data_IF_823861783892
#
_entry.id   IF_823861783892
#
_cell.length_a   1.000
_cell.length_b   1.000
_cell.length_c   1.000
_cell.angle_alpha   90.00
_cell.angle_beta   90.00
_cell.angle_gamma   90.00
#
_symmetry.space_group_name_H-M   'P 1'
#
loop_
_entity.id
_entity.type
_entity.pdbx_description
1 polymer ?
#
# COMPACT_ATOMS: atom_id res chain seq x y z
N UNK A 1 8.91 14.20 23.06
CA UNK A 1 7.75 14.01 21.97
C UNK A 1 8.43 14.67 21.00
N UNK A 2 8.33 16.22 20.31
CA UNK A 2 8.66 16.99 19.76
C UNK A 2 9.82 16.95 18.70
N UNK A 3 10.95 16.39 19.22
CA UNK A 3 12.12 16.10 18.50
C UNK A 3 11.73 14.57 17.83
N UNK A 4 11.22 13.50 18.85
CA UNK A 4 11.19 12.30 17.74
C UNK A 4 10.10 12.27 16.89
N UNK A 5 8.68 13.15 16.76
CA UNK A 5 7.97 13.64 16.01
C UNK A 5 8.53 14.52 14.52
N UNK A 6 9.84 15.35 14.74
CA UNK A 6 10.33 16.06 13.99
C UNK A 6 11.19 14.68 13.22
N UNK A 7 11.72 14.10 13.40
CA UNK A 7 12.64 13.05 12.94
C UNK A 7 12.01 12.34 12.37
N UNK A 8 10.64 11.78 13.13
CA UNK A 8 9.93 10.78 12.33
C UNK A 8 8.77 11.98 10.64
N UNK A 9 9.06 12.71 10.67
CA UNK A 9 8.62 13.60 9.83
C UNK A 9 9.28 14.18 8.70
N UNK A 10 10.53 14.40 9.05
CA UNK A 10 11.76 14.07 8.20
C UNK A 10 11.85 13.13 7.35
N UNK A 11 11.88 11.61 8.14
CA UNK A 11 11.91 10.45 7.70
C UNK A 11 10.78 10.16 6.46
N UNK A 12 9.60 10.62 7.23
CA UNK A 12 8.54 10.69 5.97
C UNK A 12 8.58 11.64 4.58
N UNK A 13 9.46 12.70 5.04
CA UNK A 13 9.89 13.31 3.28
C UNK A 13 10.75 13.01 2.64
N UNK A 14 11.78 12.17 3.29
CA UNK A 14 13.25 11.98 2.40
C UNK A 14 12.30 10.47 1.66
N UNK A 15 11.54 10.02 2.21
CA UNK A 15 11.50 8.34 2.34
C UNK A 15 9.82 8.79 1.03
N UNK A 16 9.75 9.89 1.06
CA UNK A 16 8.38 10.91 -0.19
C UNK A 16 9.60 11.10 -1.14
N UNK A 17 10.73 11.82 -1.29
CA UNK A 17 11.64 11.72 -2.44
C UNK A 17 12.26 10.45 -3.09
N UNK A 18 12.45 9.90 -2.02
CA UNK A 18 13.07 8.30 -2.89
C UNK A 18 12.07 7.39 -3.14
N UNK A 19 10.88 7.37 -2.60
CA UNK A 19 9.75 6.94 -2.88
C UNK A 19 9.58 7.77 -4.25
N UNK A 20 9.09 8.77 -4.95
CA UNK A 20 9.29 9.05 -5.92
C UNK A 20 10.49 9.02 -6.95
N UNK A 21 11.31 9.58 -6.79
CA UNK A 21 12.43 8.60 -7.45
C UNK A 21 12.51 7.38 -8.43
N UNK A 22 12.44 6.37 -7.26
CA UNK A 22 12.52 5.12 -7.64
C UNK A 22 11.07 4.60 -8.90
N UNK A 23 9.88 5.32 -8.58
CA UNK A 23 8.54 5.09 -8.71
C UNK A 23 9.16 5.79 -10.57
N UNK A 24 9.73 6.85 -10.99
CA UNK A 24 9.76 7.76 -11.97
C UNK A 24 10.83 6.66 -12.85
N UNK A 25 11.66 6.51 -12.18
CA UNK A 25 13.08 5.56 -12.82
C UNK A 25 12.37 4.13 -12.94
N UNK A 26 11.41 3.30 -12.39
CA UNK A 26 11.33 2.01 -13.38
C UNK A 26 10.18 2.45 -14.27
N UNK A 27 9.44 3.51 -14.08
CA UNK A 27 8.62 3.92 -15.29
C UNK A 27 9.00 4.27 -16.69
N UNK A 28 10.48 5.17 -16.67
CA UNK A 28 11.31 5.60 -17.81
C UNK A 28 12.20 4.38 -18.37
N UNK A 29 12.28 3.55 -17.76
CA UNK A 29 13.19 1.86 -17.90
C UNK A 29 12.51 1.11 -18.42
N UNK A 30 11.13 0.80 -18.25
CA UNK A 30 10.11 -0.12 -18.16
C UNK A 30 10.37 -1.04 -19.57
N UNK A 31 10.02 -0.39 -20.57
CA UNK A 31 10.20 -0.40 -21.82
C UNK A 31 11.51 -0.48 -22.56
N UNK A 32 13.15 0.22 -22.14
CA UNK A 32 14.19 0.28 -22.99
C UNK A 32 14.74 -0.94 -21.81
N UNK A 33 15.15 -0.46 -20.71
CA UNK A 33 16.03 -1.76 -19.37
C UNK A 33 15.13 -2.22 -18.18
N UNK A 34 14.68 -3.60 -18.60
CA UNK A 34 13.49 -4.06 -17.83
C UNK A 34 13.70 -4.53 -16.97
N UNK A 35 15.54 -4.96 -16.93
CA UNK A 35 16.10 -5.44 -15.69
C UNK A 35 16.58 -4.70 -14.20
N UNK A 36 17.28 -3.10 -15.10
CA UNK A 36 17.24 -1.83 -14.47
C UNK A 36 15.82 -1.48 -14.13
N UNK A 37 14.43 -1.48 -14.53
CA UNK A 37 13.29 -1.15 -13.79
C UNK A 37 12.85 -1.50 -12.66
N UNK A 38 13.11 -3.45 -12.74
CA UNK A 38 12.89 -4.10 -11.71
C UNK A 38 13.47 -4.02 -10.45
N UNK A 39 14.89 -3.28 -10.49
CA UNK A 39 15.51 -3.18 -9.64
C UNK A 39 15.37 -1.81 -8.78
N UNK A 40 14.78 -0.57 -9.75
CA UNK A 40 14.18 0.24 -9.77
C UNK A 40 12.54 -0.26 -8.31
N UNK A 41 12.11 -0.80 -9.35
CA UNK A 41 10.85 -0.97 -8.49
C UNK A 41 11.01 -1.65 -7.27
N UNK A 42 11.66 -2.81 -6.92
CA UNK A 42 12.41 -2.79 -5.56
C UNK A 42 12.45 -2.14 -4.60
N UNK A 43 13.32 -0.62 -4.99
CA UNK A 43 13.48 0.12 -3.97
C UNK A 43 12.17 1.01 -3.83
N UNK A 44 11.22 1.31 -4.99
CA UNK A 44 10.08 1.76 -5.38
C UNK A 44 9.04 1.16 -3.77
N UNK A 45 9.12 0.20 -4.16
CA UNK A 45 8.27 -0.52 -2.81
C UNK A 45 8.62 -0.33 -1.33
N UNK A 46 10.26 -0.81 -1.46
CA UNK A 46 10.98 -0.34 0.07
C UNK A 46 11.09 1.03 0.40
N UNK A 47 10.71 2.06 -0.27
CA UNK A 47 10.76 2.79 0.33
C UNK A 47 9.19 3.70 0.24
N UNK A 48 8.25 3.30 -0.38
CA UNK A 48 6.88 3.16 -0.29
C UNK A 48 6.42 3.24 1.05
N UNK A 49 6.90 1.49 1.29
CA UNK A 49 6.93 1.25 2.84
C UNK A 49 7.62 1.97 3.94
N UNK A 50 8.25 2.50 3.66
CA UNK A 50 9.01 3.18 4.93
C UNK A 50 8.12 4.77 4.85
N UNK A 51 7.56 5.30 3.92
CA UNK A 51 6.79 6.53 3.73
C UNK A 51 5.22 6.11 4.66
N UNK A 52 5.05 4.82 4.40
CA UNK A 52 3.34 4.83 4.75
C UNK A 52 3.44 4.83 6.42
N UNK A 53 4.59 4.02 6.57
CA UNK A 53 5.12 3.63 8.20
C UNK A 53 5.05 5.01 9.32
N UNK A 54 5.78 5.63 8.61
CA UNK A 54 6.14 7.25 9.52
C UNK A 54 5.12 8.06 8.90
N UNK A 55 3.97 7.77 8.37
CA UNK A 55 3.12 8.76 8.54
C UNK A 55 1.81 8.10 9.36
N UNK A 56 2.00 6.84 9.28
CA UNK A 56 1.00 5.80 10.26
C UNK A 56 1.31 6.66 11.64
N UNK A 57 2.73 6.39 11.89
CA UNK A 57 3.53 7.21 12.98
C UNK A 57 2.77 7.96 13.55
N UNK A 58 3.09 9.15 12.95
CA UNK A 58 2.41 10.34 12.62
C UNK A 58 1.11 10.73 13.42
N UNK A 59 1.03 9.71 12.28
CA UNK A 59 -1.11 10.10 12.96
C UNK A 59 -1.48 9.30 14.21
N UNK A 60 -0.51 8.28 14.65
CA UNK A 60 -1.11 7.60 15.54
C UNK A 60 -0.19 8.31 16.76
N UNK A 61 0.74 9.22 16.90
CA UNK A 61 1.59 9.73 17.56
C UNK A 61 0.66 11.48 18.19
N UNK A 62 0.12 11.47 16.84
CA UNK A 62 -0.88 12.96 17.31
C UNK A 62 -2.29 13.19 17.26
N UNK A 63 -2.84 11.78 17.01
CA UNK A 63 -4.70 11.90 16.74
C UNK A 63 -4.87 10.16 17.78
N UNK A 64 -3.89 9.53 18.15
CA UNK A 64 -4.55 8.16 18.70
C UNK A 64 -4.24 7.14 17.58
N UNK A 65 -4.49 5.84 18.42
CA UNK A 65 -4.55 4.68 17.63
C UNK A 65 -5.80 5.04 16.39
N UNK A 66 -6.87 4.86 16.87
CA UNK A 66 -8.20 4.85 16.07
C UNK A 66 -8.17 5.73 14.59
N UNK A 67 -7.13 7.27 14.96
CA UNK A 67 -7.56 8.47 14.01
C UNK A 67 -5.98 7.51 12.87
N UNK A 68 -5.43 6.85 13.24
CA UNK A 68 -4.02 6.31 12.18
C UNK A 68 -5.00 4.93 11.81
N UNK A 69 -5.30 4.55 12.10
CA UNK A 69 -6.47 3.55 12.24
C UNK A 69 -7.42 3.25 11.04
N UNK A 70 -8.44 4.76 11.24
CA UNK A 70 -9.10 4.93 9.98
C UNK A 70 -8.46 5.81 8.69
N UNK A 71 -7.43 6.46 9.25
CA UNK A 71 -6.31 6.97 7.62
C UNK A 71 -6.23 5.72 7.03
N UNK A 72 -5.59 4.18 7.23
CA UNK A 72 -4.68 3.47 7.40
C UNK A 72 -6.07 2.32 5.98
N UNK A 73 -7.21 2.38 6.62
CA UNK A 73 -8.33 2.09 5.79
C UNK A 73 -8.62 2.56 4.63
N UNK A 74 -9.17 4.18 4.97
CA UNK A 74 -9.61 5.08 3.93
C UNK A 74 -8.41 5.06 2.90
N UNK A 75 -7.13 4.28 3.55
CA UNK A 75 -5.56 4.62 2.12
C UNK A 75 -6.06 3.51 1.42
N UNK A 76 -6.18 2.54 2.01
CA UNK A 76 -6.19 0.74 1.44
C UNK A 76 -7.40 0.87 0.83
N UNK A 77 -8.56 1.31 1.42
CA UNK A 77 -9.64 0.89 0.87
C UNK A 77 -10.77 1.91 -0.42
N UNK A 78 -10.06 3.13 -0.21
CA UNK A 78 -10.53 4.54 -0.99
C UNK A 78 -9.56 4.87 -2.09
N UNK A 79 -8.04 4.58 -1.76
CA UNK A 79 -7.36 5.43 -2.15
C UNK A 79 -6.58 4.03 -3.40
N UNK A 80 -6.78 2.93 -2.97
CA UNK A 80 -6.58 1.63 -3.84
C UNK A 80 -7.32 1.28 -5.01
N UNK A 81 -8.86 1.46 -4.54
CA UNK A 81 -10.13 1.56 -5.38
C UNK A 81 -10.02 2.67 -6.66
N UNK A 82 -9.99 3.72 -5.82
CA UNK A 82 -9.45 4.82 -6.61
C UNK A 82 -8.60 4.80 -7.82
N UNK A 83 -7.14 4.23 -7.62
CA UNK A 83 -5.97 4.08 -8.51
C UNK A 83 -6.35 2.74 -9.17
N UNK A 84 -7.35 1.95 -8.74
CA UNK A 84 -7.50 0.80 -9.64
C UNK A 84 -8.67 0.69 -10.82
N UNK A 85 -9.87 1.63 -10.43
CA UNK A 85 -10.61 2.39 -11.11
C UNK A 85 -10.75 3.47 -12.17
N UNK A 86 -9.48 4.21 -11.59
CA UNK A 86 -9.52 5.44 -12.51
C UNK A 86 -8.34 5.30 -13.08
N UNK A 87 -7.30 5.15 -12.25
CA UNK A 87 -6.03 4.88 -13.28
C UNK A 87 -5.56 4.38 -14.16
N UNK A 88 -5.91 2.76 -13.30
CA UNK A 88 -5.51 1.59 -13.91
C UNK A 88 -6.80 1.03 -15.28
N UNK A 89 -8.19 1.67 -14.99
CA UNK A 89 -8.90 1.23 -15.67
C UNK A 89 -9.32 -0.43 -15.33
N UNK A 90 -9.10 -1.08 -13.87
CA UNK A 90 -9.53 -2.00 -13.94
C UNK A 90 -10.29 -2.57 -12.60
N UNK A 91 -10.83 -3.55 -12.37
CA UNK A 91 -12.13 -4.01 -11.06
C UNK A 91 -11.36 -3.44 -10.31
N UNK A 92 -12.37 -2.53 -9.33
CA UNK A 92 -11.87 -1.95 -7.67
C UNK A 92 -11.22 -3.02 -6.97
N UNK A 93 -11.18 -4.12 -6.95
CA UNK A 93 -10.84 -5.17 -6.66
C UNK A 93 -9.82 -5.95 -6.84
N UNK A 94 -8.94 -5.37 -7.91
CA UNK A 94 -8.16 -5.63 -8.57
C UNK A 94 -7.17 -6.78 -8.45
N UNK A 95 -6.61 -7.90 -8.10
CA UNK A 95 -5.42 -8.89 -8.08
C UNK A 95 -4.10 -8.89 -8.71
N UNK A 96 -3.33 -8.06 -8.63
CA UNK A 96 -2.26 -8.60 -9.69
C UNK A 96 -1.57 -10.03 -9.66
N UNK A 97 -0.67 -10.12 -10.50
CA UNK A 97 0.04 -11.53 -10.76
C UNK A 97 1.53 -11.31 -9.91
N UNK A 98 2.10 -10.44 -9.49
CA UNK A 98 3.74 -10.22 -9.46
C UNK A 98 3.98 -10.03 -8.21
N UNK A 99 3.42 -9.44 -7.37
CA UNK A 99 3.87 -9.19 -6.36
C UNK A 99 2.94 -10.11 -4.77
N UNK A 100 3.92 -10.89 -4.21
CA UNK A 100 3.75 -11.79 -3.04
C UNK A 100 2.57 -11.39 -2.37
N UNK A 101 1.98 -10.22 -1.90
CA UNK A 101 0.63 -10.22 -1.19
C UNK A 101 -0.42 -10.58 -2.56
N UNK A 102 -0.26 -10.63 -3.59
CA UNK A 102 -1.44 -11.06 -4.67
C UNK A 102 -1.49 -12.19 -5.19
N UNK A 103 -0.22 -13.04 -5.14
CA UNK A 103 0.28 -14.47 -4.83
C UNK A 103 -0.73 -15.29 -3.92
N UNK A 104 -0.61 -14.33 -2.66
CA UNK A 104 -1.03 -14.73 -1.62
C UNK A 104 -2.43 -15.37 -1.60
N UNK A 105 -3.18 -13.83 -2.22
CA UNK A 105 -4.54 -13.67 -2.26
C UNK A 105 -4.97 -14.64 -3.52
N UNK A 106 -4.64 -14.86 -4.34
CA UNK A 106 -4.30 -15.83 -5.50
C UNK A 106 -4.50 -17.17 -5.19
N UNK A 107 -3.67 -17.69 -4.02
CA UNK A 107 -3.63 -18.89 -3.42
C UNK A 107 -4.70 -18.94 -2.33
N UNK A 108 -5.46 -18.23 -1.67
CA UNK A 108 -6.54 -18.52 -1.24
C UNK A 108 -7.59 -18.65 -1.50
N UNK A 109 -7.34 -17.66 -2.81
CA UNK A 109 -8.58 -17.41 -3.85
C UNK A 109 -9.02 -19.11 -4.49
N UNK A 110 -7.64 -19.65 -4.81
CA UNK A 110 -7.67 -20.93 -5.25
C UNK A 110 -8.38 -22.05 -4.46
N UNK A 111 -7.71 -21.77 -3.30
CA UNK A 111 -8.33 -22.67 -1.96
C UNK A 111 -9.14 -22.56 -1.63
N UNK A 112 -10.40 -21.77 -1.72
CA UNK A 112 -11.59 -21.43 -1.37
C UNK A 112 -12.26 -21.18 -2.45
N UNK A 113 -12.01 -21.66 -4.23
CA UNK A 113 -12.63 -21.80 -5.33
C UNK A 113 -13.22 -20.30 -5.44
N UNK A 114 -12.53 -19.28 -5.03
CA UNK A 114 -13.65 -18.20 -5.73
C UNK A 114 -12.87 -17.69 -6.91
N UNK A 115 -13.54 -16.35 -7.42
CA UNK A 115 -12.47 -15.28 -7.86
C UNK A 115 -11.65 -14.61 -7.29
N UNK A 116 -10.27 -14.27 -7.22
CA UNK A 116 -9.36 -13.21 -6.20
C UNK A 116 -9.94 -12.15 -6.23
N UNK A 117 -10.26 -11.28 -7.33
CA UNK A 117 -11.32 -10.14 -6.46
C UNK A 117 -12.23 -10.11 -5.12
N UNK A 118 -12.97 -11.56 -5.19
CA UNK A 118 -13.67 -11.48 -4.26
C UNK A 118 -13.63 -11.81 -2.99
N UNK A 119 -11.94 -12.87 -3.13
CA UNK A 119 -11.61 -12.52 -1.82
C UNK A 119 -10.51 -11.85 -1.21
N UNK A 120 -9.86 -10.70 -1.91
CA UNK A 120 -9.26 -9.32 -1.96
C UNK A 120 -10.70 -9.07 -0.70
N UNK A 121 -11.61 -8.56 -1.24
CA UNK A 121 -12.69 -8.04 -1.13
C UNK A 121 -13.29 -8.49 0.04
N UNK A 122 -13.05 -9.69 0.30
CA UNK A 122 -13.90 -10.61 1.70
C UNK A 122 -12.32 -10.21 2.84
N UNK A 123 -11.01 -9.88 2.33
CA UNK A 123 -10.58 -9.97 3.15
C UNK A 123 -10.51 -8.66 3.89
N UNK A 124 -10.56 -7.24 2.88
CA UNK A 124 -10.98 -6.12 3.36
C UNK A 124 -12.02 -6.19 4.17
N UNK A 125 -12.85 -6.90 3.56
CA UNK A 125 -14.23 -6.57 4.91
C UNK A 125 -14.34 -7.52 6.20
N UNK A 126 -13.48 -8.09 6.67
CA UNK A 126 -12.91 -9.13 6.93
C UNK A 126 -11.90 -8.49 8.14
N UNK A 127 -11.28 -7.60 7.44
CA UNK A 127 -10.74 -6.85 8.55
C UNK A 127 -11.39 -5.79 8.90
N UNK A 128 -11.79 -4.93 7.90
CA UNK A 128 -12.79 -3.70 8.50
C UNK A 128 -14.01 -3.90 9.88
N UNK A 129 -14.59 -5.33 9.66
CA UNK A 129 -14.96 -6.27 10.59
C UNK A 129 -14.29 -6.13 12.06
N UNK A 130 -13.40 -6.98 11.82
CA UNK A 130 -12.18 -7.32 13.25
C UNK A 130 -12.25 -5.80 13.86
N UNK A 131 -11.93 -4.48 13.11
CA UNK A 131 -11.72 -3.52 13.66
C UNK A 131 -12.88 -2.64 14.14
N UNK A 132 -13.77 -3.10 13.24
CA UNK A 132 -14.81 -2.25 14.17
C UNK A 132 -15.62 -2.98 15.49
N UNK A 133 -15.25 -4.45 15.76
CA UNK A 133 -15.50 -5.08 16.31
C UNK A 133 -14.67 -4.86 18.15
N UNK A 134 -13.41 -4.47 17.73
CA UNK A 134 -11.96 -4.62 18.38
C UNK A 134 -12.22 -2.45 19.26
N UNK A 135 -12.90 -2.04 18.62
CA UNK A 135 -13.86 -0.80 19.31
C UNK A 135 -14.32 -0.90 20.51
#
# INVERSE_FOLDING_TARGET
>A
MTIFLTIVFLVHLISWVLYQKHQFKERDLYEIKPQEAYEQNKKWHFWKGINHISVYVLVWSLYGFWSMFLFATAFWFGFDILCNVIVLKRPAFYVGVTADTDKFIRKVAEFIKIKPEYTSALIKVLILIILLILK
#
